data_IF_101513335546
#
_entry.id   IF_101513335546
#
_cell.length_a   1.000
_cell.length_b   1.000
_cell.length_c   1.000
_cell.angle_alpha   90.00
_cell.angle_beta   90.00
_cell.angle_gamma   90.00
#
_symmetry.space_group_name_H-M   'P 1'
#
loop_
_entity.id
_entity.type
_entity.pdbx_description
1 polymer ?
#
# COMPACT_ATOMS: atom_id res chain seq x y z
N UNK A 1 -12.18 -1.89 14.79
CA UNK A 1 -11.04 -1.87 14.02
C UNK A 1 -9.65 -1.05 14.47
N UNK A 2 -8.44 -1.68 13.74
CA UNK A 2 -7.64 -1.14 14.54
C UNK A 2 -6.45 -0.77 12.67
N UNK A 3 -6.11 0.14 12.61
CA UNK A 3 -4.75 0.36 11.75
C UNK A 3 -3.55 0.79 11.90
N UNK A 4 -2.95 0.18 11.81
CA UNK A 4 -1.36 -0.28 12.29
C UNK A 4 -0.73 -0.40 11.25
N UNK A 5 0.97 -0.05 11.29
CA UNK A 5 2.15 -0.89 11.11
C UNK A 5 2.10 -2.25 10.70
N UNK A 6 2.49 -3.01 10.02
CA UNK A 6 2.74 -4.65 9.99
C UNK A 6 4.07 -4.54 10.10
N UNK A 7 4.44 -4.96 10.93
CA UNK A 7 5.85 -5.58 11.52
C UNK A 7 6.32 -7.11 11.49
N UNK A 8 7.43 -7.25 11.11
CA UNK A 8 8.09 -9.14 11.46
C UNK A 8 7.53 -9.46 12.08
N UNK A 9 7.27 -8.81 13.43
CA UNK A 9 6.75 -9.43 15.03
C UNK A 9 5.03 -9.84 14.62
N UNK A 10 4.85 -9.39 13.69
CA UNK A 10 3.45 -9.56 13.28
C UNK A 10 3.05 -10.74 12.76
N UNK A 11 3.89 -11.46 12.18
CA UNK A 11 4.07 -12.12 10.71
C UNK A 11 3.92 -13.54 11.52
N UNK A 12 2.60 -14.16 11.61
CA UNK A 12 2.35 -15.60 12.11
C UNK A 12 1.84 -15.94 10.62
N UNK A 13 1.60 -18.03 10.49
CA UNK A 13 0.87 -18.71 9.90
C UNK A 13 -0.27 -17.65 9.10
N UNK A 14 -1.12 -17.38 10.19
CA UNK A 14 -2.54 -16.25 9.91
C UNK A 14 -2.79 -15.34 9.22
N UNK A 15 -1.56 -14.47 9.05
CA UNK A 15 -1.61 -13.11 8.99
C UNK A 15 -1.07 -12.97 7.39
N UNK A 16 0.00 -14.29 6.99
CA UNK A 16 0.27 -14.27 6.40
C UNK A 16 -0.46 -14.97 5.18
N UNK A 17 -1.01 -15.81 5.60
CA UNK A 17 -2.33 -16.23 4.49
C UNK A 17 -3.57 -15.15 4.65
N UNK A 18 -3.90 -14.21 5.79
CA UNK A 18 -5.40 -13.32 5.07
C UNK A 18 -4.20 -12.21 4.46
N UNK A 19 -3.46 -12.01 4.11
CA UNK A 19 -2.68 -10.56 3.77
C UNK A 19 -2.52 -11.26 2.02
N UNK A 20 -2.46 -12.68 1.79
CA UNK A 20 -1.78 -13.41 0.32
C UNK A 20 -3.53 -13.50 -0.15
N UNK A 21 -4.29 -13.75 0.42
CA UNK A 21 -5.81 -13.96 -0.03
C UNK A 21 -6.36 -12.57 -0.33
N UNK A 22 -6.23 -11.68 0.75
CA UNK A 22 -6.48 -10.03 0.47
C UNK A 22 -6.07 -9.56 -1.05
N UNK A 23 -4.60 -10.20 -0.86
CA UNK A 23 -3.90 -9.77 -2.40
C UNK A 23 -4.47 -10.23 -3.51
N UNK A 24 -4.93 -11.36 -3.65
CA UNK A 24 -5.82 -11.97 -4.99
C UNK A 24 -6.75 -10.96 -5.22
N UNK A 25 -7.83 -10.47 -4.27
CA UNK A 25 -8.90 -9.83 -4.63
C UNK A 25 -8.18 -8.76 -5.55
N UNK A 26 -6.77 -7.90 -5.49
CA UNK A 26 -6.02 -6.78 -6.28
C UNK A 26 -5.68 -7.97 -7.48
N UNK A 27 -4.92 -8.85 -7.51
CA UNK A 27 -4.09 -9.33 -8.46
C UNK A 27 -4.40 -11.26 -8.49
N UNK A 28 -5.69 -11.51 -8.94
CA UNK A 28 -5.66 -13.06 -8.82
C UNK A 28 -4.54 -13.79 -9.12
N UNK A 29 -4.01 -13.28 -10.12
CA UNK A 29 -3.10 -14.14 -11.21
C UNK A 29 -1.78 -14.13 -10.96
N UNK A 30 -1.45 -12.90 -10.35
CA UNK A 30 -0.10 -12.65 -9.94
C UNK A 30 0.63 -13.31 -8.91
N UNK A 31 1.75 -13.90 -8.90
CA UNK A 31 3.00 -14.39 -8.22
C UNK A 31 3.30 -13.60 -6.63
N UNK A 32 3.03 -14.15 -6.00
CA UNK A 32 3.21 -12.91 -4.60
C UNK A 32 5.02 -13.52 -4.15
N UNK A 33 5.45 -12.60 -3.64
CA UNK A 33 6.36 -12.53 -2.88
C UNK A 33 6.19 -12.85 -0.81
N UNK A 34 7.28 -13.94 -0.45
CA UNK A 34 6.59 -13.59 1.41
C UNK A 34 6.86 -12.86 1.74
N UNK A 35 5.72 -12.22 2.89
CA UNK A 35 5.71 -11.51 3.75
C UNK A 35 7.19 -11.23 4.55
N UNK A 36 7.92 -12.30 4.81
CA UNK A 36 9.31 -12.07 5.42
C UNK A 36 10.22 -11.41 4.28
N UNK A 37 10.24 -11.90 3.18
CA UNK A 37 11.02 -11.10 2.24
C UNK A 37 11.05 -9.71 2.28
N UNK A 38 9.26 -9.11 2.10
CA UNK A 38 9.16 -7.92 1.82
C UNK A 38 9.18 -7.33 3.33
N UNK A 39 9.32 -7.47 4.42
CA UNK A 39 9.34 -7.02 5.47
C UNK A 39 10.78 -7.12 6.15
N UNK A 40 12.32 -7.20 5.25
CA UNK A 40 13.65 -7.73 5.19
C UNK A 40 13.97 -6.47 5.66
N UNK A 41 14.54 -5.80 6.60
CA UNK A 41 15.24 -4.70 6.86
C UNK A 41 16.37 -3.95 6.09
N UNK A 42 16.48 -4.39 4.97
CA UNK A 42 17.17 -4.06 3.83
C UNK A 42 15.96 -3.50 2.96
N UNK A 43 14.72 -4.07 3.46
CA UNK A 43 13.77 -3.16 2.52
C UNK A 43 13.36 -1.95 2.67
N UNK A 44 13.09 -1.35 1.78
CA UNK A 44 12.36 0.06 2.50
C UNK A 44 11.38 0.33 2.05
N UNK A 45 10.07 -0.46 2.96
CA UNK A 45 9.03 -0.23 2.87
C UNK A 45 7.90 -0.27 4.18
N UNK A 46 7.19 0.50 3.96
CA UNK A 46 6.01 0.20 4.95
C UNK A 46 4.61 0.21 4.99
N UNK A 47 4.39 -1.16 5.26
CA UNK A 47 3.20 -1.69 5.54
C UNK A 47 1.99 -1.36 6.11
N UNK A 48 1.07 -0.75 5.96
CA UNK A 48 -0.22 -0.22 6.93
C UNK A 48 -0.79 -1.42 6.57
N UNK A 49 -2.01 -1.87 7.73
CA UNK A 49 -2.99 -2.78 7.55
C UNK A 49 -4.70 -2.20 8.12
N UNK A 50 -5.30 -2.79 7.63
CA UNK A 50 -6.51 -2.61 9.14
C UNK A 50 -7.17 -4.19 9.73
N UNK A 51 -7.05 -4.16 10.80
CA UNK A 51 -8.07 -5.04 11.19
C UNK A 51 -8.94 -5.10 12.22
N UNK A 52 -10.45 -6.09 11.58
CA UNK A 52 -11.36 -5.73 12.40
C UNK A 52 -11.42 -7.03 12.51
N UNK A 53 -12.10 -7.23 14.04
CA UNK A 53 -12.38 -8.82 14.36
C UNK A 53 -11.28 -9.68 13.94
N UNK A 54 -10.05 -9.81 14.52
CA UNK A 54 -9.50 -10.54 14.37
C UNK A 54 -9.19 -10.91 12.72
N UNK A 55 -9.34 -10.15 11.85
CA UNK A 55 -9.46 -10.42 10.13
C UNK A 55 -8.76 -9.24 9.51
N UNK A 56 -7.81 -9.15 8.88
CA UNK A 56 -7.03 -8.22 8.03
C UNK A 56 -7.95 -8.01 7.14
N UNK A 57 -8.48 -6.80 6.83
CA UNK A 57 -9.34 -6.51 5.67
C UNK A 57 -9.33 -5.31 4.75
N UNK A 58 -7.99 -4.75 4.91
CA UNK A 58 -6.91 -3.60 4.05
C UNK A 58 -5.58 -3.70 4.54
N UNK A 59 -5.00 -3.24 3.53
CA UNK A 59 -3.78 -3.55 2.97
C UNK A 59 -2.89 -2.43 2.34
N UNK A 60 -1.84 -1.55 2.41
CA UNK A 60 -1.64 -0.28 1.28
C UNK A 60 0.26 -0.40 1.85
N UNK A 61 0.77 -0.79 1.13
CA UNK A 61 2.41 -0.13 1.02
C UNK A 61 2.83 0.47 0.64
N UNK A 62 4.04 1.50 0.82
CA UNK A 62 4.80 2.52 0.67
C UNK A 62 6.60 2.05 0.64
N UNK A 63 6.97 1.99 -0.36
CA UNK A 63 8.21 1.70 -0.71
C UNK A 63 9.10 3.12 -0.56
N UNK A 64 9.90 3.03 -0.02
CA UNK A 64 10.87 4.49 -0.07
C UNK A 64 12.20 4.36 -0.41
N UNK A 65 13.01 5.82 -1.24
CA UNK A 65 13.69 5.61 -1.55
C UNK A 65 14.59 6.81 -1.70
N UNK A 66 15.96 7.16 -1.73
CA UNK A 66 16.73 8.04 -1.99
C UNK A 66 17.16 8.46 -3.28
N UNK A 67 17.18 9.47 -4.05
CA UNK A 67 17.99 10.14 -5.58
C UNK A 67 18.39 11.47 -4.91
N UNK A 68 18.90 11.20 -5.88
CA UNK A 68 19.75 12.76 -6.53
C UNK A 68 19.10 14.33 -5.73
N UNK A 69 17.30 14.18 -6.25
CA UNK A 69 16.50 14.95 -6.69
C UNK A 69 15.78 15.00 -5.07
N UNK A 70 15.76 13.67 -4.03
CA UNK A 70 14.94 13.67 -3.27
C UNK A 70 15.00 11.97 -1.98
N UNK A 71 14.36 12.27 -1.46
CA UNK A 71 13.78 10.86 -0.50
C UNK A 71 11.97 11.13 -0.47
N UNK A 72 12.12 9.86 -1.57
CA UNK A 72 10.90 9.57 -2.22
C UNK A 72 9.70 8.96 -1.31
N UNK A 73 8.79 8.48 -1.79
CA UNK A 73 7.83 7.04 -1.43
C UNK A 73 6.94 6.85 -2.58
N UNK A 74 6.62 5.75 -2.69
CA UNK A 74 5.36 5.05 -3.80
C UNK A 74 4.62 3.82 -3.38
N UNK A 75 3.58 4.53 -3.42
CA UNK A 75 2.39 3.79 -2.85
C UNK A 75 2.17 2.45 -3.89
N UNK A 76 1.99 1.58 -3.16
CA UNK A 76 1.60 0.36 -4.05
C UNK A 76 0.61 -0.76 -2.90
N UNK A 77 0.24 -1.60 -3.95
CA UNK A 77 -0.80 -2.76 -3.31
C UNK A 77 -1.91 -2.42 -2.56
N UNK A 78 -2.31 -1.35 -2.87
CA UNK A 78 -3.51 -0.87 -1.94
C UNK A 78 -4.91 -2.00 -2.22
N UNK A 79 -5.60 -2.62 -1.43
CA UNK A 79 -6.47 -3.43 -1.60
C UNK A 79 -7.38 -3.15 -0.24
N UNK A 80 -9.13 -2.75 -0.17
CA UNK A 80 -9.58 -3.82 0.83
C UNK A 80 -10.72 -4.80 0.54
N UNK A 81 -10.90 -5.02 1.42
CA UNK A 81 -11.43 -6.63 1.27
C UNK A 81 -13.30 -6.57 0.67
N UNK A 82 -13.66 -6.40 -0.08
CA UNK A 82 -14.84 -6.59 -1.00
C UNK A 82 -16.24 -6.15 -0.23
N UNK A 83 -16.15 -6.91 0.67
CA UNK A 83 -17.41 -6.67 2.17
C UNK A 83 -16.93 -5.76 2.57
N UNK A 84 -15.92 -5.22 2.94
CA UNK A 84 -15.59 -3.91 3.60
C UNK A 84 -15.29 -3.02 3.52
N UNK A 85 -15.81 -2.90 2.23
CA UNK A 85 -15.71 -1.58 0.98
C UNK A 85 -16.43 0.10 1.73
N UNK A 86 -16.39 1.07 1.34
CA UNK A 86 -17.35 2.33 1.86
C UNK A 86 -17.31 2.19 3.16
N UNK A 87 -16.29 2.08 4.15
CA UNK A 87 -16.32 2.29 5.72
C UNK A 87 -14.99 2.96 5.39
N UNK A 88 -14.65 3.89 4.29
CA UNK A 88 -13.15 4.54 4.82
C UNK A 88 -11.96 4.22 4.99
N UNK A 89 -12.09 2.51 5.23
CA UNK A 89 -11.03 2.04 4.93
C UNK A 89 -9.77 2.54 4.49
N UNK A 90 -9.63 2.61 3.61
CA UNK A 90 -8.48 2.58 2.03
C UNK A 90 -8.24 4.42 3.17
N UNK A 91 -9.02 5.24 2.95
CA UNK A 91 -8.28 6.83 3.54
C UNK A 91 -7.55 6.25 4.40
N UNK A 92 -8.07 5.74 5.41
CA UNK A 92 -7.36 5.35 6.78
C UNK A 92 -5.99 4.97 6.40
N UNK A 93 -5.86 4.12 5.82
CA UNK A 93 -4.41 3.62 5.12
C UNK A 93 -3.55 4.56 4.60
N UNK A 94 -4.30 5.22 3.43
CA UNK A 94 -3.24 5.81 2.80
C UNK A 94 -3.36 7.16 3.75
N UNK A 95 -3.50 7.90 4.21
CA UNK A 95 -3.46 8.71 5.77
C UNK A 95 -2.44 8.45 6.72
N UNK A 96 -2.32 6.81 6.93
CA UNK A 96 -1.28 6.49 7.97
C UNK A 96 0.13 6.40 7.32
N UNK A 97 0.12 6.02 5.85
CA UNK A 97 1.28 6.07 5.04
C UNK A 97 1.76 7.62 4.62
N UNK A 98 1.13 8.19 4.30
CA UNK A 98 0.88 10.02 4.26
C UNK A 98 2.02 10.44 5.54
N UNK A 99 1.16 9.80 6.91
CA UNK A 99 1.78 10.27 7.87
C UNK A 99 3.61 9.94 8.59
N UNK A 100 4.03 8.66 8.06
CA UNK A 100 4.69 8.07 7.90
C UNK A 100 5.79 8.84 6.60
N UNK A 101 5.13 9.19 5.70
CA UNK A 101 6.12 9.97 4.90
C UNK A 101 6.02 11.36 5.19
N UNK A 102 5.07 11.92 6.30
CA UNK A 102 5.72 13.39 7.08
C UNK A 102 7.25 12.92 7.69
N UNK A 103 6.58 12.01 8.84
CA UNK A 103 7.86 11.81 9.27
C UNK A 103 9.43 11.60 8.90
N UNK A 104 9.18 10.92 7.96
CA UNK A 104 10.66 10.57 7.20
C UNK A 104 11.05 11.91 6.21
N UNK A 105 10.09 12.83 6.53
CA UNK A 105 10.31 13.89 5.55
C UNK A 105 10.26 13.84 4.29
N UNK A 106 9.71 12.83 3.60
CA UNK A 106 9.29 12.47 2.16
C UNK A 106 9.39 14.26 1.39
N UNK A 107 10.13 14.01 0.09
CA UNK A 107 9.55 15.48 -0.85
C UNK A 107 8.12 15.36 -1.60
N UNK A 108 8.06 14.13 -1.69
CA UNK A 108 6.90 13.51 -2.22
C UNK A 108 6.37 12.32 -2.46
N UNK A 109 4.96 11.92 -2.71
CA UNK A 109 4.76 10.49 -2.49
C UNK A 109 4.25 10.20 -3.69
N UNK A 110 4.46 9.42 -4.51
CA UNK A 110 3.84 9.00 -5.94
C UNK A 110 3.05 7.67 -5.95
N UNK A 111 2.39 7.31 -6.88
CA UNK A 111 0.70 6.11 -6.67
C UNK A 111 0.89 6.17 -8.47
N UNK A 112 0.57 5.16 -9.21
CA UNK A 112 -0.11 5.44 -10.06
C UNK A 112 -1.59 4.30 -9.79
N UNK A 113 -2.77 4.49 -10.84
CA UNK A 113 -3.90 3.29 -11.30
C UNK A 113 -4.25 3.79 -12.27
N UNK A 114 -5.12 2.86 -12.52
CA UNK A 114 -5.46 3.05 -14.14
C UNK A 114 -6.83 3.76 -14.41
N UNK A 115 -6.79 4.52 -15.61
CA UNK A 115 -8.33 5.50 -15.41
C UNK A 115 -9.88 5.07 -15.11
N UNK A 116 -10.30 3.35 -15.08
CA UNK A 116 -10.97 3.02 -15.05
C UNK A 116 -11.23 2.34 -13.33
N UNK A 117 -10.32 2.48 -12.61
CA UNK A 117 -10.49 2.11 -11.10
C UNK A 117 -10.60 3.93 -10.51
N UNK A 118 -12.58 4.36 -10.86
CA UNK A 118 -12.69 5.29 -10.53
C UNK A 118 -13.26 5.64 -8.77
N UNK A 119 -12.92 4.30 -8.29
CA UNK A 119 -13.26 4.99 -6.33
C UNK A 119 -11.90 5.47 -6.20
N UNK A 120 -10.60 4.06 -6.27
CA UNK A 120 -9.64 4.80 -6.12
C UNK A 120 -8.86 5.84 -6.14
N UNK A 121 -9.45 6.56 -7.58
CA UNK A 121 -9.15 8.12 -8.15
C UNK A 121 -9.28 8.91 -7.27
N UNK A 122 -10.69 8.82 -6.70
CA UNK A 122 -12.03 9.63 -5.50
C UNK A 122 -10.96 9.77 -4.33
N UNK A 123 -10.54 8.32 -3.86
CA UNK A 123 -9.43 8.39 -2.85
C UNK A 123 -8.67 9.23 -2.44
N UNK A 124 -8.31 8.98 -3.84
CA UNK A 124 -6.70 9.75 -3.65
C UNK A 124 -6.32 11.14 -3.78
N UNK A 125 -7.47 11.63 -4.96
CA UNK A 125 -8.12 13.44 -4.67
C UNK A 125 -8.83 13.50 -3.50
N UNK A 126 -9.44 12.72 -2.94
CA UNK A 126 -9.60 12.95 -1.41
C UNK A 126 -9.02 12.93 -0.29
N UNK A 127 -7.80 12.62 -0.57
CA UNK A 127 -6.59 12.80 0.15
C UNK A 127 -5.58 13.90 -0.07
N UNK A 128 -5.33 14.42 -1.39
CA UNK A 128 -4.76 15.61 -1.65
C UNK A 128 -4.19 14.92 -2.58
N UNK A 129 -4.07 14.15 -3.62
CA UNK A 129 -3.24 13.53 -4.23
C UNK A 129 -3.47 14.33 -5.40
N UNK A 130 -2.63 14.90 -5.99
CA UNK A 130 -3.01 15.52 -7.91
C UNK A 130 -2.31 14.10 -9.13
N UNK A 131 -3.78 14.80 -9.85
CA UNK A 131 -2.80 13.68 -11.07
C UNK A 131 -1.30 14.84 -11.83
N UNK A 132 -0.71 14.06 -12.08
CA UNK A 132 0.40 14.33 -12.31
C UNK A 132 1.03 13.94 -13.88
N UNK A 133 0.87 15.11 -14.59
CA UNK A 133 1.16 15.19 -16.09
C UNK A 133 2.26 14.55 -16.71
N UNK A 134 2.55 13.23 -15.98
CA UNK A 134 3.82 12.14 -16.06
C UNK A 134 3.66 11.17 -16.72
N UNK A 135 3.76 10.41 -17.73
CA UNK A 135 4.07 9.22 -18.49
C UNK A 135 5.00 7.80 -17.45
N UNK A 136 4.55 6.78 -17.45
CA UNK A 136 4.91 5.19 -16.95
C UNK A 136 5.59 5.08 -18.09
N UNK A 137 6.69 4.55 -17.98
CA UNK A 137 7.52 3.73 -19.45
C UNK A 137 7.13 2.60 -18.12
N UNK A 138 7.12 0.72 -18.63
CA UNK A 138 7.39 -0.31 -18.52
C UNK A 138 8.28 -1.20 -18.98
N UNK A 139 8.87 -1.83 -18.73
CA UNK A 139 9.65 -2.78 -19.54
C UNK A 139 10.17 -4.25 -18.60
N UNK A 140 9.19 -5.15 -18.95
CA UNK A 140 8.85 -6.27 -18.70
C UNK A 140 10.19 -7.20 -19.03
N UNK A 141 10.13 -8.53 -18.39
CA UNK A 141 11.20 -9.62 -19.13
C UNK A 141 12.61 -9.04 -18.94
N UNK A 142 13.39 -8.46 -17.93
CA UNK A 142 14.55 -8.50 -17.60
C UNK A 142 15.04 -9.52 -17.68
#
# INVERSE_FOLDING_TARGET
MKIAILTKNDLKSNIKEQVSELFRQLSPNKIQLDLEEILNEENQITVAYCEDDNKIIGIASMCTYKVISGHKGWIEDVVVDSASRGKGIGRKLINLLVEVGKEKELSEILLFTEDHRLAAINLYSSVGFKLKESKIYCKKKL
#
